data_IF_714049260342
#
_entry.id   IF_714049260342
#
_cell.length_a   1.000
_cell.length_b   1.000
_cell.length_c   1.000
_cell.angle_alpha   90.00
_cell.angle_beta   90.00
_cell.angle_gamma   90.00
#
_symmetry.space_group_name_H-M   'P 1'
#
loop_
_entity.id
_entity.type
_entity.pdbx_description
1 polymer ?
#
# COMPACT_ATOMS: atom_id res chain seq x y z
N UNK A 1 -23.60 -9.21 6.68
CA UNK A 1 -23.47 -11.23 6.72
C UNK A 1 -23.05 -11.52 6.71
N UNK A 2 -21.95 -10.97 5.50
CA UNK A 2 -20.53 -11.97 5.17
C UNK A 2 -19.71 -11.61 6.44
N UNK A 3 -19.35 -10.34 7.06
CA UNK A 3 -18.34 -9.81 7.97
C UNK A 3 -18.71 -11.34 9.57
N UNK A 4 -19.99 -11.43 9.82
CA UNK A 4 -20.64 -12.07 10.95
C UNK A 4 -19.78 -13.65 10.35
N UNK A 5 -20.28 -14.07 9.41
CA UNK A 5 -19.78 -15.18 9.14
C UNK A 5 -18.06 -15.49 8.81
N UNK A 6 -17.01 -14.13 8.98
CA UNK A 6 -15.96 -14.13 8.68
C UNK A 6 -15.03 -14.04 10.06
N UNK A 7 -16.32 -13.06 11.46
CA UNK A 7 -16.22 -13.03 12.79
C UNK A 7 -16.26 -14.63 13.21
N UNK A 8 -17.22 -15.51 12.93
CA UNK A 8 -17.44 -16.95 13.24
C UNK A 8 -16.29 -18.09 12.72
N UNK A 9 -16.02 -17.79 11.24
CA UNK A 9 -14.44 -18.76 11.09
C UNK A 9 -13.61 -18.25 11.61
N UNK A 10 -13.26 -17.17 12.43
CA UNK A 10 -11.78 -16.69 13.20
C UNK A 10 -12.23 -17.33 14.47
N UNK A 11 -13.36 -17.40 14.65
CA UNK A 11 -13.57 -18.07 16.25
C UNK A 11 -13.72 -19.50 16.29
N UNK A 12 -14.13 -20.44 15.24
CA UNK A 12 -13.81 -21.77 14.88
C UNK A 12 -11.91 -22.28 14.53
N UNK A 13 -11.49 -21.45 14.04
CA UNK A 13 -10.23 -21.47 13.77
C UNK A 13 -9.16 -21.28 14.60
N UNK A 14 -9.65 -20.12 15.75
CA UNK A 14 -8.73 -20.46 16.64
C UNK A 14 -9.41 -21.39 17.95
N UNK A 15 -10.32 -22.10 17.84
CA UNK A 15 -10.83 -22.90 18.72
C UNK A 15 -10.17 -24.22 18.58
N UNK A 16 -10.42 -24.68 16.91
CA UNK A 16 -9.69 -25.82 16.40
C UNK A 16 -7.89 -26.05 16.78
N UNK A 17 -7.37 -24.83 16.47
CA UNK A 17 -6.24 -24.69 15.95
C UNK A 17 -5.08 -23.80 17.33
N UNK A 18 -5.94 -23.06 17.94
CA UNK A 18 -5.13 -22.05 19.14
C UNK A 18 -4.77 -21.12 18.26
N UNK A 19 -3.12 -21.14 18.93
CA UNK A 19 -2.34 -19.94 18.46
C UNK A 19 -1.69 -20.57 17.07
N UNK A 20 -1.34 -22.20 16.64
CA UNK A 20 -0.93 -22.61 15.49
C UNK A 20 -1.96 -22.46 14.56
N UNK A 21 -1.75 -21.61 13.39
CA UNK A 21 -2.00 -21.20 12.29
C UNK A 21 -2.10 -22.63 11.42
N UNK A 22 -3.46 -23.24 10.90
CA UNK A 22 -3.04 -24.34 10.22
C UNK A 22 -2.26 -23.80 8.60
N UNK A 23 -1.33 -24.50 8.30
CA UNK A 23 -1.29 -23.90 6.78
C UNK A 23 -1.89 -24.68 5.10
N UNK A 24 -3.33 -24.95 5.78
CA UNK A 24 -4.56 -25.53 5.19
C UNK A 24 -4.63 -24.47 4.09
N UNK A 25 -3.99 -24.99 2.75
CA UNK A 25 -4.36 -24.18 1.90
C UNK A 25 -6.25 -23.84 1.28
N UNK A 26 -6.89 -24.78 1.92
CA UNK A 26 -8.19 -24.84 1.68
C UNK A 26 -8.89 -23.87 2.67
N UNK A 27 -8.38 -23.47 4.13
CA UNK A 27 -8.75 -23.07 4.65
C UNK A 27 -8.24 -21.57 4.72
N UNK A 28 -7.24 -21.48 3.95
CA UNK A 28 -6.81 -20.13 3.67
C UNK A 28 -7.56 -19.56 2.33
N UNK A 29 -8.05 -20.23 1.41
CA UNK A 29 -8.80 -19.67 0.07
C UNK A 29 -10.13 -19.59 1.03
N UNK A 30 -10.83 -20.37 1.68
CA UNK A 30 -11.90 -20.00 2.25
C UNK A 30 -12.11 -18.65 3.13
N UNK A 31 -10.85 -18.56 3.38
CA UNK A 31 -11.12 -16.92 4.68
C UNK A 31 -10.71 -16.20 3.96
N UNK A 32 -10.29 -16.37 2.56
CA UNK A 32 -9.59 -15.15 1.94
C UNK A 32 -10.93 -14.63 0.82
N UNK A 33 -11.50 -16.00 0.47
CA UNK A 33 -12.86 -15.60 -0.41
C UNK A 33 -13.70 -15.13 0.83
N UNK A 34 -14.08 -15.40 1.93
CA UNK A 34 -14.70 -14.68 3.30
C UNK A 34 -14.56 -13.37 3.07
N UNK A 35 -13.07 -13.10 3.42
CA UNK A 35 -12.62 -12.08 3.23
C UNK A 35 -12.68 -10.56 2.41
N UNK A 36 -12.71 -11.33 1.02
CA UNK A 36 -13.44 -10.34 0.07
C UNK A 36 -14.75 -9.98 0.11
N UNK A 37 -15.47 -11.11 0.04
CA UNK A 37 -17.08 -10.95 0.42
C UNK A 37 -17.61 -9.88 1.60
N UNK A 38 -16.78 -9.90 2.82
CA UNK A 38 -16.93 -8.88 3.96
C UNK A 38 -16.55 -8.03 3.46
N UNK A 39 -15.29 -7.49 2.96
CA UNK A 39 -14.96 -6.33 2.74
C UNK A 39 -15.31 -4.85 2.29
N UNK A 40 -15.30 -3.63 2.51
CA UNK A 40 -16.18 -2.79 2.33
C UNK A 40 -14.94 -2.64 0.66
N UNK A 41 -15.41 -1.23 0.32
CA UNK A 41 -14.58 -1.12 -1.03
C UNK A 41 -13.52 0.11 -1.01
N UNK A 42 -13.60 0.53 0.45
CA UNK A 42 -12.28 1.07 1.36
C UNK A 42 -11.09 0.12 1.20
N UNK A 43 -12.08 -1.26 2.18
CA UNK A 43 -11.01 -2.18 2.52
C UNK A 43 -10.49 -2.64 0.95
N UNK A 44 -10.76 -2.93 0.04
CA UNK A 44 -10.34 -3.62 -1.02
C UNK A 44 -9.28 -2.54 -1.88
N UNK A 45 -9.62 -1.22 -1.84
CA UNK A 45 -8.81 -0.60 -2.26
C UNK A 45 -7.60 -0.50 -1.63
N UNK A 46 -7.35 -0.14 -0.06
CA UNK A 46 -6.48 -0.58 0.67
C UNK A 46 -5.55 -1.60 0.69
N UNK A 47 -6.14 -2.80 0.10
CA UNK A 47 -5.67 -4.31 -0.23
C UNK A 47 -4.86 -4.16 -1.42
N UNK A 48 -5.80 -3.55 -1.96
CA UNK A 48 -4.80 -3.75 -4.09
C UNK A 48 -3.67 -2.54 -3.47
N UNK A 49 -4.26 -1.39 -3.23
CA UNK A 49 -3.03 -0.38 -2.94
C UNK A 49 -1.52 -1.13 -1.80
N UNK A 50 -1.89 -2.53 -1.23
CA UNK A 50 -0.84 -2.77 -0.62
C UNK A 50 0.12 -3.66 -1.33
N UNK A 51 -1.07 -4.32 -1.61
CA UNK A 51 -0.29 -5.24 -2.55
C UNK A 51 0.74 -5.12 -3.78
N UNK A 52 0.07 -3.63 -4.63
CA UNK A 52 0.53 -3.22 -5.87
C UNK A 52 1.90 -2.62 -4.80
N UNK A 53 2.08 -1.96 -3.67
CA UNK A 53 3.42 -1.37 -3.52
C UNK A 53 4.20 -2.41 -3.03
N UNK A 54 3.56 -3.50 -2.50
CA UNK A 54 4.45 -4.84 -2.57
C UNK A 54 5.31 -5.35 -3.40
N UNK A 55 4.55 -5.19 -4.35
CA UNK A 55 5.08 -5.76 -5.57
C UNK A 55 6.22 -4.75 -6.39
N UNK A 56 5.82 -3.09 -6.29
CA UNK A 56 6.79 -2.44 -6.47
C UNK A 56 8.32 -2.20 -5.60
N UNK A 57 7.53 -2.95 -4.17
CA UNK A 57 8.96 -2.88 -3.72
C UNK A 57 9.73 -4.21 -3.98
N UNK A 58 8.96 -5.02 -4.71
CA UNK A 58 10.29 -6.85 -5.18
C UNK A 58 10.84 -6.27 -6.48
N UNK A 59 10.42 -4.89 -7.40
CA UNK A 59 11.33 -4.80 -8.45
C UNK A 59 12.30 -3.97 -8.15
N UNK A 60 13.29 -4.62 -7.71
CA UNK A 60 14.79 -4.01 -7.44
C UNK A 60 14.97 -3.15 -8.50
N UNK A 61 16.08 -2.64 -8.92
CA UNK A 61 17.12 -1.24 -10.07
C UNK A 61 15.76 -0.24 -10.43
N UNK A 62 16.22 0.82 -9.69
CA UNK A 62 17.31 1.71 -10.11
C UNK A 62 17.51 3.08 -9.84
N UNK A 63 17.13 3.02 -8.17
CA UNK A 63 17.59 4.12 -7.64
C UNK A 63 16.48 3.83 -6.19
N UNK A 64 17.53 4.62 -4.98
CA UNK A 64 16.90 4.70 -3.84
C UNK A 64 15.15 5.02 -3.69
N UNK A 65 14.97 6.78 -4.38
CA UNK A 65 13.77 7.04 -4.62
C UNK A 65 13.23 6.57 -6.16
N UNK A 66 14.03 6.76 -7.34
CA UNK A 66 13.32 6.64 -8.31
C UNK A 66 14.34 7.88 -9.44
N UNK A 67 14.12 8.01 -10.51
CA UNK A 67 15.39 9.07 -10.91
C UNK A 67 14.12 10.27 -11.70
N UNK A 68 14.57 11.05 -11.78
CA UNK A 68 13.92 12.73 -12.36
C UNK A 68 14.82 13.15 -13.06
N UNK A 69 14.53 13.49 -14.38
CA UNK A 69 15.10 13.85 -15.32
C UNK A 69 15.05 15.73 -15.36
N UNK A 70 15.59 16.64 -14.95
CA UNK A 70 15.27 18.29 -15.05
C UNK A 70 16.13 18.79 -15.89
N UNK A 71 15.62 19.56 -16.88
CA UNK A 71 16.58 20.33 -17.39
C UNK A 71 16.24 21.97 -16.54
N UNK A 72 17.37 22.79 -16.68
CA UNK A 72 17.46 23.82 -15.90
C UNK A 72 17.99 25.01 -16.81
N UNK A 73 17.09 26.48 -15.91
CA UNK A 73 17.34 27.07 -17.43
C UNK A 73 17.86 28.61 -16.15
N UNK A 74 19.39 29.43 -16.61
CA UNK A 74 19.27 30.72 -15.58
C UNK A 74 18.98 31.45 -16.74
N UNK A 75 17.71 32.29 -16.05
CA UNK A 75 17.59 33.51 -16.68
C UNK A 75 17.63 34.89 -15.83
N UNK A 76 18.00 35.93 -16.44
CA UNK A 76 18.89 36.93 -15.51
C UNK A 76 17.43 37.19 -14.43
N UNK A 77 16.45 37.22 -14.09
CA UNK A 77 15.75 37.73 -12.96
C UNK A 77 14.94 36.19 -12.44
N UNK A 78 15.08 34.89 -13.30
CA UNK A 78 14.86 33.45 -12.54
C UNK A 78 15.47 32.52 -12.94
N UNK A 79 15.36 31.70 -11.85
CA UNK A 79 15.58 30.66 -12.40
C UNK A 79 14.50 29.18 -12.86
N UNK A 80 14.42 28.95 -14.34
CA UNK A 80 13.57 27.62 -14.55
C UNK A 80 13.89 26.86 -14.35
N UNK A 81 13.09 26.03 -13.70
CA UNK A 81 13.02 24.82 -13.69
C UNK A 81 12.23 23.76 -13.95
N UNK A 82 12.35 22.86 -15.16
CA UNK A 82 11.34 22.17 -15.76
C UNK A 82 11.83 20.55 -15.52
N UNK A 83 10.81 19.79 -15.38
CA UNK A 83 10.82 18.58 -15.41
C UNK A 83 10.57 18.22 -16.75
N UNK A 84 11.30 16.89 -17.09
CA UNK A 84 11.43 16.32 -18.70
C UNK A 84 10.99 14.88 -18.19
N UNK A 85 11.10 14.27 -17.06
CA UNK A 85 10.90 12.88 -17.23
C UNK A 85 11.11 12.60 -15.33
N UNK A 86 10.08 11.94 -15.20
CA UNK A 86 10.10 11.02 -13.99
C UNK A 86 10.08 9.55 -14.05
N UNK A 87 10.98 8.87 -13.67
CA UNK A 87 10.97 7.51 -14.00
C UNK A 87 11.56 6.56 -12.58
N UNK A 88 10.33 5.60 -12.72
CA UNK A 88 10.43 4.77 -11.34
C UNK A 88 10.71 5.56 -10.02
N UNK A 89 9.39 6.24 -10.10
CA UNK A 89 9.22 6.89 -8.93
C UNK A 89 8.66 6.10 -7.56
N UNK A 90 9.72 5.45 -6.58
CA UNK A 90 8.63 4.72 -5.67
C UNK A 90 7.55 5.52 -5.30
N UNK A 91 6.22 5.06 -5.10
CA UNK A 91 5.18 5.28 -4.09
C UNK A 91 5.74 5.51 -2.88
N UNK A 92 4.98 6.74 -2.11
CA UNK A 92 5.07 6.73 -0.99
C UNK A 92 4.32 5.97 -0.19
N UNK A 93 4.76 5.40 0.85
CA UNK A 93 4.27 4.29 2.00
C UNK A 93 2.87 4.64 2.06
N UNK A 94 1.79 3.67 1.81
CA UNK A 94 0.37 4.09 1.85
C UNK A 94 0.12 4.21 3.09
N UNK A 95 0.73 3.96 4.43
CA UNK A 95 1.02 4.23 5.90
C UNK A 95 1.28 5.15 6.16
N UNK A 96 1.89 6.38 5.45
CA UNK A 96 2.40 7.57 5.50
C UNK A 96 1.33 8.38 5.47
N UNK A 97 0.56 8.21 4.33
CA UNK A 97 -0.29 8.75 3.84
C UNK A 97 -1.29 9.18 4.73
N UNK A 98 -1.55 8.60 6.41
CA UNK A 98 -2.38 9.06 7.27
C UNK A 98 -1.66 9.53 8.07
N UNK A 99 -0.42 9.74 8.02
CA UNK A 99 0.37 10.54 9.13
C UNK A 99 0.48 12.01 8.88
N UNK A 100 0.87 12.37 7.44
CA UNK A 100 1.22 13.55 6.58
C UNK A 100 -0.07 14.24 7.08
N UNK A 101 -1.42 14.28 7.33
CA UNK A 101 -2.48 15.24 7.03
C UNK A 101 -1.97 16.33 9.00
N UNK A 102 -0.50 16.11 9.66
CA UNK A 102 -0.78 16.99 10.47
C UNK A 102 0.67 17.42 10.47
N UNK A 103 1.09 17.53 9.55
CA UNK A 103 2.94 18.43 9.08
C UNK A 103 2.54 19.07 8.20
N UNK A 104 1.67 19.77 7.43
CA UNK A 104 1.71 20.61 6.53
C UNK A 104 1.89 22.35 6.77
N UNK A 105 1.58 22.36 8.34
CA UNK A 105 1.89 23.72 8.98
C UNK A 105 3.21 23.77 9.19
N UNK A 106 4.17 24.85 9.38
CA UNK A 106 4.83 24.94 9.72
C UNK A 106 6.59 24.60 9.34
N UNK A 107 6.96 25.39 8.32
CA UNK A 107 8.02 26.16 8.63
C UNK A 107 8.35 27.08 7.15
N UNK A 108 8.42 28.60 7.29
CA UNK A 108 8.52 29.05 6.25
C UNK A 108 10.35 29.47 6.35
#
# INVERSE_FOLDING_TARGET
YFQLLLDTLKVLINFFYGDKLPHDETLLKMKNILQLYASDSSDLISRYMNERYREQKKTKEFSSLGSITLRLQMLPEHLRVEILNARHLKPPNPESRFSNSSKSIIMC
#
